data_IF_391869370319
#
_entry.id   IF_391869370319
#
_cell.length_a   1.000
_cell.length_b   1.000
_cell.length_c   1.000
_cell.angle_alpha   90.00
_cell.angle_beta   90.00
_cell.angle_gamma   90.00
#
_symmetry.space_group_name_H-M   'P 1'
#
loop_
_entity.id
_entity.type
_entity.pdbx_description
1 polymer ?
#
# COMPACT_ATOMS: atom_id res chain seq x y z
N UNK A 1 -9.24 15.90 21.72
CA UNK A 1 -8.38 15.46 20.70
C UNK A 1 -7.28 16.10 20.62
N UNK A 2 -7.46 17.71 19.81
CA UNK A 2 -6.11 18.13 19.66
C UNK A 2 -5.11 18.42 20.08
N UNK A 3 -4.68 18.64 21.25
CA UNK A 3 -3.76 18.05 22.13
C UNK A 3 -2.80 16.98 21.93
N UNK A 4 -3.36 15.89 21.99
CA UNK A 4 -3.36 14.37 21.80
C UNK A 4 -2.97 14.36 20.79
N UNK A 5 -3.57 14.91 19.87
CA UNK A 5 -2.59 14.41 18.05
C UNK A 5 -1.74 15.34 18.31
N UNK A 6 -1.47 16.43 18.89
CA UNK A 6 0.08 17.17 18.63
C UNK A 6 1.12 16.54 19.53
N UNK A 7 0.51 15.87 20.51
CA UNK A 7 1.39 15.17 21.26
C UNK A 7 1.81 14.12 20.70
N UNK A 8 1.01 13.19 19.76
CA UNK A 8 0.94 11.95 19.07
C UNK A 8 2.12 11.95 18.05
N UNK A 9 1.97 13.78 17.55
CA UNK A 9 3.23 14.19 16.08
C UNK A 9 4.46 14.09 16.74
N UNK A 10 4.46 14.44 18.06
CA UNK A 10 5.94 14.97 18.42
C UNK A 10 6.44 13.35 19.52
N UNK A 11 5.69 12.82 19.23
CA UNK A 11 6.13 10.99 19.09
C UNK A 11 6.93 10.43 18.23
N UNK A 12 5.89 10.60 17.58
CA UNK A 12 6.06 9.72 15.89
C UNK A 12 7.33 10.50 15.76
N UNK A 13 8.09 11.85 15.39
CA UNK A 13 9.08 12.20 14.95
C UNK A 13 10.41 11.84 15.98
N UNK A 14 9.99 11.42 17.43
CA UNK A 14 10.90 11.23 17.98
C UNK A 14 11.03 9.56 17.87
N UNK A 15 10.63 9.19 16.91
CA UNK A 15 10.89 7.24 16.56
C UNK A 15 9.60 6.47 17.77
N UNK A 16 9.13 7.31 18.17
CA UNK A 16 8.04 6.20 19.72
C UNK A 16 6.55 6.17 19.40
N UNK A 17 6.79 5.16 18.07
CA UNK A 17 5.42 4.85 16.78
C UNK A 17 4.41 4.28 18.19
N UNK A 18 5.16 2.69 18.92
CA UNK A 18 3.60 2.94 19.42
C UNK A 18 3.40 3.56 20.73
N UNK A 19 4.22 4.54 21.07
CA UNK A 19 3.34 5.44 22.14
C UNK A 19 2.45 6.48 21.04
N UNK A 20 2.96 6.90 19.95
CA UNK A 20 1.92 7.84 18.98
C UNK A 20 0.79 7.22 18.81
N UNK A 21 0.72 5.82 18.27
CA UNK A 21 -0.46 4.84 18.49
C UNK A 21 -1.46 5.19 19.68
N UNK A 22 -0.89 4.64 20.76
CA UNK A 22 -1.51 4.89 22.14
C UNK A 22 -2.00 5.89 22.30
N UNK A 23 -1.37 7.22 22.12
CA UNK A 23 -1.88 8.74 22.16
C UNK A 23 -3.37 9.01 21.10
N UNK A 24 -2.87 8.54 19.76
CA UNK A 24 -3.91 8.66 19.06
C UNK A 24 -5.22 7.96 19.01
N UNK A 25 -5.04 6.97 19.84
CA UNK A 25 -6.25 5.95 20.35
C UNK A 25 -6.97 6.57 20.88
N UNK A 26 -6.32 6.89 22.27
CA UNK A 26 -6.88 7.82 22.90
C UNK A 26 -7.60 9.42 22.73
N UNK A 27 -7.06 9.75 22.08
CA UNK A 27 -7.39 11.37 20.57
C UNK A 27 -8.88 10.96 20.04
N UNK A 28 -8.81 9.54 19.56
CA UNK A 28 -9.86 9.32 18.84
C UNK A 28 -11.19 8.65 19.95
N UNK A 29 -11.01 8.36 21.20
CA UNK A 29 -11.82 7.75 22.24
C UNK A 29 -12.57 9.04 22.33
N UNK A 30 -11.78 10.37 22.94
CA UNK A 30 -12.09 11.64 23.40
C UNK A 30 -12.83 12.09 22.34
N UNK A 31 -12.65 12.19 20.92
CA UNK A 31 -13.25 12.60 19.92
C UNK A 31 -13.83 11.35 19.44
N UNK A 32 -14.57 10.48 19.04
CA UNK A 32 -15.15 9.40 17.71
C UNK A 32 -14.90 9.62 16.63
N UNK A 33 -16.04 10.85 16.31
CA UNK A 33 -16.31 11.88 14.92
C UNK A 33 -14.72 12.60 14.54
N UNK A 34 -13.96 12.80 15.60
CA UNK A 34 -12.92 13.36 14.71
C UNK A 34 -11.81 12.70 13.26
N UNK A 35 -12.34 13.05 12.17
CA UNK A 35 -11.80 12.09 11.12
C UNK A 35 -10.20 12.32 10.76
N UNK A 36 -9.92 13.45 11.37
CA UNK A 36 -8.00 13.82 11.30
C UNK A 36 -7.61 12.82 11.73
N UNK A 37 -8.06 12.94 13.45
CA UNK A 37 -6.99 11.81 14.60
C UNK A 37 -7.47 10.35 13.99
N UNK A 38 -8.10 9.44 13.15
CA UNK A 38 -8.25 9.05 12.30
C UNK A 38 -7.15 8.58 11.23
N UNK A 39 -7.13 9.42 10.12
CA UNK A 39 -6.14 9.71 9.25
C UNK A 39 -5.03 9.51 10.28
N UNK A 40 -4.88 10.02 10.67
CA UNK A 40 -3.11 10.20 11.58
C UNK A 40 -2.79 8.80 12.24
N UNK A 41 -3.58 8.37 13.03
CA UNK A 41 -4.10 6.81 13.21
C UNK A 41 -4.05 5.92 12.43
N UNK A 42 -4.19 5.46 11.33
CA UNK A 42 -4.21 4.75 10.28
C UNK A 42 -3.00 4.49 9.55
N UNK A 43 -2.42 5.88 8.93
CA UNK A 43 -1.35 6.62 8.66
C UNK A 43 -0.05 5.84 9.12
N UNK A 44 -0.04 6.48 10.95
CA UNK A 44 0.79 5.59 11.92
C UNK A 44 1.27 4.14 11.84
N UNK A 45 -0.02 3.38 11.65
CA UNK A 45 -0.40 2.17 12.28
C UNK A 45 0.40 1.41 10.54
N UNK A 46 0.05 1.70 9.53
CA UNK A 46 0.64 1.23 8.08
C UNK A 46 1.69 1.72 8.13
N UNK A 47 2.51 3.26 8.08
CA UNK A 47 4.23 3.58 8.20
C UNK A 47 5.00 1.98 9.12
N UNK A 48 4.38 2.47 10.29
CA UNK A 48 4.67 1.48 11.29
C UNK A 48 4.51 0.12 11.14
N UNK A 49 3.68 -0.92 10.26
CA UNK A 49 3.25 -2.22 10.09
C UNK A 49 4.43 -2.36 9.30
N UNK A 50 5.10 -1.47 7.98
CA UNK A 50 5.82 -1.79 7.50
C UNK A 50 8.04 -1.77 7.52
N UNK A 51 7.61 -1.07 8.19
CA UNK A 51 8.93 -1.12 9.27
C UNK A 51 8.87 -2.03 9.99
N UNK A 52 7.96 -2.71 10.57
CA UNK A 52 8.08 -4.09 11.20
C UNK A 52 8.54 -5.01 10.51
N UNK A 53 7.68 -5.16 9.14
CA UNK A 53 7.98 -6.15 8.12
C UNK A 53 9.62 -6.38 7.67
N UNK A 54 10.47 -5.14 8.08
CA UNK A 54 11.63 -4.95 7.55
C UNK A 54 12.34 -5.21 8.24
N UNK A 55 11.86 -5.54 9.69
CA UNK A 55 12.55 -6.30 10.74
C UNK A 55 12.62 -7.40 11.07
N UNK A 56 13.83 -8.08 11.74
CA UNK A 56 13.47 -9.65 12.00
C UNK A 56 12.80 -9.55 13.10
N UNK A 57 12.56 -8.86 14.32
CA UNK A 57 12.49 -8.69 15.85
C UNK A 57 11.34 -7.69 15.78
N UNK A 58 9.80 -8.01 15.24
CA UNK A 58 9.33 -6.67 15.68
C UNK A 58 8.80 -6.59 17.11
N UNK A 59 8.64 -5.71 17.98
CA UNK A 59 8.64 -5.40 19.16
C UNK A 59 7.18 -4.61 18.89
N UNK A 60 5.75 -4.98 19.04
CA UNK A 60 4.87 -4.70 19.08
C UNK A 60 3.91 -5.61 17.96
N UNK A 61 2.62 -5.42 17.38
CA UNK A 61 1.73 -6.45 16.70
C UNK A 61 2.07 -6.38 15.54
N UNK A 62 1.67 -7.69 15.10
CA UNK A 62 2.17 -7.96 13.19
C UNK A 62 1.79 -6.82 12.22
N UNK A 63 2.52 -6.56 11.53
CA UNK A 63 2.07 -6.01 10.09
C UNK A 63 0.89 -6.27 9.73
N UNK A 64 0.30 -7.29 9.40
CA UNK A 64 -0.99 -7.74 8.94
C UNK A 64 -2.10 -7.23 10.27
N UNK A 65 -2.12 -7.25 11.13
CA UNK A 65 -2.99 -6.95 12.18
C UNK A 65 -3.14 -5.32 12.29
N UNK A 66 -1.68 -4.19 11.86
CA UNK A 66 -1.52 -2.82 11.70
C UNK A 66 -2.19 -2.26 10.73
N UNK A 67 -2.03 -3.31 9.54
CA UNK A 67 -3.01 -2.81 8.60
C UNK A 67 -4.15 -3.21 8.47
N UNK A 68 -4.82 -4.10 9.44
CA UNK A 68 -5.48 -4.66 9.22
C UNK A 68 -6.46 -3.03 10.52
N UNK A 69 -5.93 -2.44 10.91
CA UNK A 69 -6.47 -1.62 12.23
C UNK A 69 -6.81 -0.22 11.43
N UNK A 70 -5.24 -0.27 10.37
CA UNK A 70 -4.80 1.12 9.71
C UNK A 70 -6.48 1.56 9.08
N UNK A 71 -6.09 0.31 8.10
CA UNK A 71 -7.77 -0.08 7.02
C UNK A 71 -9.07 0.84 7.77
N UNK A 72 -9.14 0.28 8.76
CA UNK A 72 -10.69 0.16 9.56
C UNK A 72 -10.38 1.87 9.74
N UNK A 73 -9.24 2.48 10.24
CA UNK A 73 -9.49 4.00 11.04
C UNK A 73 -9.93 4.44 9.53
N UNK A 74 -9.27 4.03 8.64
CA UNK A 74 -9.02 5.22 7.80
C UNK A 74 -10.79 5.25 6.67
N UNK A 75 -11.05 3.71 6.63
CA UNK A 75 -12.85 3.30 6.37
C UNK A 75 -13.58 4.33 7.21
N UNK A 76 -13.22 4.45 8.31
CA UNK A 76 -14.17 5.47 9.13
C UNK A 76 -13.69 7.09 8.86
N UNK A 77 -12.44 7.57 8.59
CA UNK A 77 -12.62 8.48 8.58
C UNK A 77 -13.11 9.05 7.12
N UNK A 78 -12.96 8.14 5.75
CA UNK A 78 -13.95 8.72 4.62
C UNK A 78 -15.08 8.74 4.75
N UNK A 79 -15.95 8.19 5.99
CA UNK A 79 -17.29 7.93 6.15
C UNK A 79 -17.89 9.06 6.82
N UNK A 80 -16.24 9.94 8.06
CA UNK A 80 -16.52 11.14 8.78
C UNK A 80 -16.66 12.44 7.71
N UNK A 81 -15.55 12.20 6.82
CA UNK A 81 -15.09 12.97 5.80
C UNK A 81 -15.38 12.74 4.75
N UNK A 82 -16.06 13.16 3.62
CA UNK A 82 -16.24 12.42 2.33
C UNK A 82 -15.56 13.09 1.28
N UNK A 83 -15.16 14.35 1.50
CA UNK A 83 -14.08 15.27 0.98
C UNK A 83 -13.04 14.99 0.73
N UNK A 84 -12.48 14.06 2.46
CA UNK A 84 -10.90 14.09 2.52
C UNK A 84 -9.94 13.40 1.47
N UNK A 85 -9.35 13.75 0.57
CA UNK A 85 -9.11 13.23 -0.65
C UNK A 85 -7.55 12.49 -0.20
N UNK A 86 -6.62 13.02 1.62
CA UNK A 86 -6.26 12.44 1.83
C UNK A 86 -6.34 10.68 2.61
N UNK A 87 -7.62 10.98 3.23
CA UNK A 87 -8.12 9.92 3.43
C UNK A 87 -8.29 8.61 2.51
N UNK A 88 -9.08 8.98 1.43
CA UNK A 88 -9.00 8.27 0.49
C UNK A 88 -7.55 7.60 -0.35
N UNK A 89 -6.84 8.11 -0.16
CA UNK A 89 -5.07 8.15 -0.74
C UNK A 89 -4.68 7.21 0.42
N UNK A 90 -4.35 7.63 1.87
CA UNK A 90 -3.79 6.24 2.14
C UNK A 90 -4.47 5.64 2.73
N UNK A 91 -5.94 5.44 2.20
CA UNK A 91 -6.71 3.94 2.74
C UNK A 91 -6.45 3.28 1.44
N UNK A 92 -6.57 3.58 -0.03
CA UNK A 92 -6.01 3.24 -1.53
C UNK A 92 -4.57 2.49 -0.86
N UNK A 93 -3.59 2.63 -0.61
CA UNK A 93 -2.18 2.59 0.41
C UNK A 93 -2.24 1.35 1.23
N UNK A 94 -3.40 1.40 2.22
CA UNK A 94 -3.31 0.43 2.93
C UNK A 94 -3.63 -1.09 2.29
N UNK A 95 -4.69 -0.58 1.62
CA UNK A 95 -5.59 -1.65 0.78
C UNK A 95 -4.71 -2.40 -0.47
N UNK A 96 -4.06 -1.54 -1.19
CA UNK A 96 -2.31 -2.15 -1.72
C UNK A 96 -1.99 -3.17 -0.90
N UNK A 97 -1.14 -2.54 0.35
CA UNK A 97 -0.70 -3.52 1.10
C UNK A 97 -1.04 -4.62 1.77
N UNK A 98 -2.26 -4.85 1.80
CA UNK A 98 -2.93 -6.06 1.88
C UNK A 98 -3.65 -6.54 1.22
N UNK A 99 -3.25 -6.59 -0.06
CA UNK A 99 -3.65 -7.18 -1.55
C UNK A 99 -5.32 -7.43 -2.12
N UNK A 100 -5.27 -5.88 -1.70
CA UNK A 100 -6.83 -5.52 -2.32
C UNK A 100 -6.81 -4.59 -3.33
N UNK A 101 -6.51 -4.86 -4.61
CA UNK A 101 -6.34 -4.24 -5.39
C UNK A 101 -6.98 -3.70 -6.18
N UNK A 102 -8.63 -3.96 -6.49
CA UNK A 102 -9.63 -3.50 -6.80
C UNK A 102 -9.81 -2.35 -5.75
N UNK A 103 -10.25 -2.94 -4.36
CA UNK A 103 -10.79 -0.85 -3.57
C UNK A 103 -9.59 -0.22 -3.40
N UNK A 104 -8.31 -0.62 -3.47
CA UNK A 104 -7.16 0.61 -3.25
C UNK A 104 -7.38 1.09 -4.65
N UNK A 105 -7.16 0.88 -5.73
CA UNK A 105 -7.67 1.19 -7.38
C UNK A 105 -8.81 2.14 -6.82
N UNK A 106 -10.18 1.99 -6.75
CA UNK A 106 -11.44 2.84 -5.99
C UNK A 106 -10.95 4.07 -5.41
N UNK A 107 -10.20 3.47 -4.19
CA UNK A 107 -9.62 4.54 -3.15
C UNK A 107 -8.92 5.83 -3.92
N UNK A 108 -8.07 4.84 -4.89
CA UNK A 108 -6.67 6.28 -5.28
C UNK A 108 -7.54 7.24 -6.19
N UNK A 109 -8.57 6.32 -7.19
CA UNK A 109 -9.45 6.71 -8.08
C UNK A 109 -10.69 8.39 -7.31
N UNK A 110 -10.98 7.60 -6.53
CA UNK A 110 -11.62 8.58 -5.12
C UNK A 110 -10.45 9.92 -4.87
N UNK A 111 -9.49 9.91 -4.34
CA UNK A 111 -8.45 10.55 -3.84
C UNK A 111 -8.67 11.96 -5.07
N UNK A 112 -7.79 10.67 -6.68
CA UNK A 112 -7.59 11.87 -7.66
C UNK A 112 -8.88 12.55 -8.18
N UNK A 113 -10.31 12.16 -7.44
CA UNK A 113 -11.28 12.91 -8.20
C UNK A 113 -11.36 13.44 -7.37
N UNK A 114 -11.25 13.90 -6.14
CA UNK A 114 -11.21 15.19 -4.84
C UNK A 114 -9.83 16.25 -5.42
N UNK A 115 -9.16 15.57 -5.76
CA UNK A 115 -7.67 16.27 -6.21
C UNK A 115 -6.99 15.92 -7.12
N UNK A 116 -7.46 16.74 -8.54
CA UNK A 116 -7.09 16.02 -9.92
C UNK A 116 -5.37 16.54 -10.34
N UNK A 117 -5.01 17.48 -9.35
CA UNK A 117 -3.71 17.93 -9.70
C UNK A 117 -2.62 17.42 -8.76
N UNK A 118 -3.16 16.43 -7.75
CA UNK A 118 -1.85 15.50 -7.25
C UNK A 118 -1.20 14.65 -8.21
N UNK A 119 -0.21 14.88 -8.32
CA UNK A 119 0.81 13.49 -9.13
C UNK A 119 1.20 12.31 -8.48
N UNK A 120 1.14 12.81 -6.62
CA UNK A 120 1.59 11.46 -6.05
C UNK A 120 0.22 10.43 -6.39
N UNK A 121 -1.13 10.90 -6.25
CA UNK A 121 -2.38 10.56 -6.34
C UNK A 121 -2.39 9.24 -8.16
N UNK A 122 -1.88 9.78 -9.36
CA UNK A 122 -1.75 9.61 -10.59
C UNK A 122 -0.71 8.25 -10.62
N UNK A 123 0.54 8.58 -9.83
CA UNK A 123 1.71 7.75 -9.60
C UNK A 123 1.14 6.48 -8.68
N UNK A 124 0.40 6.62 -8.08
CA UNK A 124 -0.17 5.75 -7.24
C UNK A 124 -0.74 4.56 -7.83
N UNK A 125 -1.48 5.00 -8.93
CA UNK A 125 -3.30 4.49 -9.49
C UNK A 125 -1.91 4.21 -11.03
N UNK A 126 -1.19 4.63 -11.06
CA UNK A 126 -0.05 3.79 -12.56
C UNK A 126 0.49 2.41 -11.58
N UNK A 127 1.09 2.83 -10.48
CA UNK A 127 1.95 1.68 -10.04
C UNK A 127 1.16 0.84 -9.96
N UNK A 128 0.03 0.57 -8.98
CA UNK A 128 -1.19 -0.60 -8.88
C UNK A 128 -1.37 -1.48 -10.59
N UNK A 129 -1.97 -0.32 -11.34
CA UNK A 129 -2.44 -0.90 -12.30
C UNK A 129 -1.05 -1.79 -13.57
N UNK A 130 0.25 -1.41 -13.04
CA UNK A 130 1.45 -1.82 -14.05
C UNK A 130 1.90 -3.12 -13.43
N UNK A 131 1.07 -3.01 -11.93
CA UNK A 131 1.28 -4.27 -10.81
C UNK A 131 0.45 -5.40 -11.11
N UNK A 132 -0.87 -4.72 -11.48
CA UNK A 132 -2.38 -5.55 -11.60
C UNK A 132 -2.21 -6.76 -13.03
N UNK A 133 -2.05 -5.80 -14.29
CA UNK A 133 -1.55 -6.27 -15.76
C UNK A 133 -0.45 -6.58 -15.62
N UNK A 134 0.76 -6.88 -14.74
CA UNK A 134 1.76 -8.07 -14.84
C UNK A 134 1.09 -9.26 -14.29
N UNK A 135 -0.09 -9.10 -13.84
CA UNK A 135 -0.16 -10.44 -13.55
C UNK A 135 -1.71 -10.88 -14.74
N UNK A 136 -1.96 -10.39 -15.33
CA UNK A 136 -2.72 -10.71 -16.72
C UNK A 136 -2.19 -11.55 -17.89
N UNK A 137 -1.00 -11.75 -17.20
CA UNK A 137 0.00 -12.39 -18.38
C UNK A 137 -0.59 -13.77 -18.05
N UNK A 138 -1.77 -14.50 -18.66
CA UNK A 138 -2.62 -15.46 -18.92
C UNK A 138 -1.22 -17.20 -18.99
N UNK A 139 -1.37 -17.38 -17.74
CA UNK A 139 -0.23 -18.32 -17.73
C UNK A 139 -0.66 -19.63 -18.38
N UNK A 140 -1.56 -19.62 -19.32
CA UNK A 140 -2.13 -20.80 -20.20
C UNK A 140 -1.71 -20.09 -21.70
N UNK A 141 -1.16 -18.93 -22.02
CA UNK A 141 -0.55 -18.61 -23.34
C UNK A 141 0.88 -18.85 -22.88
N UNK A 142 1.70 -19.08 -21.84
CA UNK A 142 2.74 -19.20 -22.17
C UNK A 142 2.63 -20.84 -22.35
N UNK A 143 1.40 -21.57 -22.03
CA UNK A 143 1.17 -22.94 -21.78
C UNK A 143 1.05 -23.87 -23.29
N UNK A 144 1.42 -22.84 -24.59
CA UNK A 144 1.71 -23.92 -25.78
C UNK A 144 2.25 -23.18 -26.94
N UNK A 145 2.94 -22.02 -27.08
CA UNK A 145 3.32 -21.04 -27.84
C UNK A 145 4.98 -21.37 -28.37
N UNK A 146 5.85 -22.35 -27.25
CA UNK A 146 7.64 -22.26 -27.44
C UNK A 146 8.10 -23.38 -27.94
N UNK A 147 7.38 -23.81 -28.94
CA UNK A 147 7.83 -25.41 -29.15
C UNK A 147 7.15 -25.30 -30.84
N UNK A 148 8.68 -24.64 -32.26
CA UNK A 148 8.27 -24.44 -33.46
C UNK A 148 8.27 -23.19 -33.49
N UNK A 149 9.28 -22.24 -33.82
CA UNK A 149 10.33 -22.59 -34.95
C UNK A 149 11.76 -22.26 -34.94
N UNK A 150 12.67 -23.36 -34.87
CA UNK A 150 14.15 -23.24 -34.88
C UNK A 150 14.20 -23.41 -36.32
N UNK A 151 14.55 -22.22 -37.07
CA UNK A 151 15.00 -22.87 -38.47
C UNK A 151 16.03 -23.50 -38.51
N UNK A 152 16.08 -24.47 -39.60
CA UNK A 152 17.22 -25.57 -40.25
C UNK A 152 18.46 -25.25 -40.69
N UNK A 153 18.75 -23.86 -40.23
CA UNK A 153 20.14 -23.11 -40.67
C UNK A 153 21.33 -22.95 -39.45
N UNK A 154 21.63 -23.82 -38.70
CA UNK A 154 22.81 -24.36 -38.20
C UNK A 154 22.79 -26.06 -38.60
N UNK A 155 23.02 -26.32 -39.92
CA UNK A 155 23.74 -27.42 -39.98
C UNK A 155 24.84 -26.85 -41.26
N UNK A 156 26.38 -26.62 -40.32
CA UNK A 156 27.89 -26.42 -40.75
C UNK A 156 28.34 -25.60 -39.74
N UNK A 157 29.66 -25.88 -39.07
CA UNK A 157 30.91 -26.95 -39.37
C UNK A 157 31.49 -26.75 -37.98
N UNK A 158 32.31 -27.89 -38.17
CA UNK A 158 33.59 -28.62 -37.52
C UNK A 158 33.44 -30.22 -37.61
N UNK A 159 33.79 -30.14 -38.72
CA UNK A 159 34.67 -31.38 -39.45
C UNK A 159 35.81 -30.71 -39.65
N UNK A 160 37.09 -31.75 -39.41
CA UNK A 160 38.82 -31.42 -39.17
C UNK A 160 39.22 -30.26 -37.87
N UNK A 161 40.17 -31.19 -37.38
CA UNK A 161 41.11 -31.63 -37.18
C UNK A 161 41.19 -33.16 -36.03
N UNK A 162 41.60 -34.30 -36.95
CA UNK A 162 41.97 -35.48 -35.78
C UNK A 162 43.45 -35.13 -36.95
N UNK A 163 44.51 -35.44 -35.39
CA UNK A 163 45.75 -36.43 -35.08
C UNK A 163 46.10 -35.93 -33.87
#
# INVERSE_FOLDING_TARGET
AKALMGLADLQADAGESELAAFTLRQAVEVQPEDSVARVKLGLLLWTSGRDARQTQEPEGPSPEHSFAEAEKHLQMATELNPQSDEAYYNLGLVQRDRGRTEAARDSLERALDLNPNDDEYAQQLEELEYADGDLDVDVDEIGSGVLGDVPDEIEEVLEEEEL
#
